data_IF_416835845689
#
_entry.id   IF_416835845689
#
_cell.length_a   1.000
_cell.length_b   1.000
_cell.length_c   1.000
_cell.angle_alpha   90.00
_cell.angle_beta   90.00
_cell.angle_gamma   90.00
#
_symmetry.space_group_name_H-M   'P 1'
#
loop_
_entity.id
_entity.type
_entity.pdbx_description
1 polymer ?
#
# COMPACT_ATOMS: atom_id res chain seq x y z
N UNK A 1 34.48 23.16 10.07
CA UNK A 1 32.80 22.45 9.97
C UNK A 1 32.44 21.94 10.94
N UNK A 2 32.89 20.97 11.55
CA UNK A 2 32.24 20.48 12.65
C UNK A 2 31.94 21.30 13.85
N UNK A 3 33.12 22.26 14.43
CA UNK A 3 33.01 23.24 15.38
C UNK A 3 31.77 24.00 15.00
N UNK A 4 31.25 24.36 14.09
CA UNK A 4 29.84 25.50 13.86
C UNK A 4 28.51 24.59 14.20
N UNK A 5 28.72 23.03 13.84
CA UNK A 5 27.64 22.10 14.53
C UNK A 5 27.33 22.34 16.02
N UNK A 6 28.54 21.78 16.65
CA UNK A 6 28.92 22.00 17.89
C UNK A 6 28.28 23.31 18.84
N UNK A 7 28.66 24.67 18.19
CA UNK A 7 28.13 25.95 18.21
C UNK A 7 26.66 26.04 18.56
N UNK A 8 25.98 25.82 17.30
CA UNK A 8 24.66 25.18 17.30
C UNK A 8 24.06 24.58 17.69
N UNK A 9 24.46 23.69 18.51
CA UNK A 9 24.12 22.66 19.47
C UNK A 9 24.03 23.25 20.50
N UNK A 10 24.86 23.89 20.75
CA UNK A 10 24.71 24.39 22.30
C UNK A 10 23.92 25.49 22.55
N UNK A 11 23.57 26.71 21.23
CA UNK A 11 23.03 27.56 21.35
C UNK A 11 21.22 27.05 21.61
N UNK A 12 20.86 25.68 20.88
CA UNK A 12 20.07 25.29 20.71
C UNK A 12 19.59 24.60 21.95
N UNK A 13 20.59 24.06 22.64
CA UNK A 13 20.31 23.70 24.34
C UNK A 13 20.15 24.37 25.35
N UNK A 14 21.08 25.78 25.29
CA UNK A 14 20.86 26.58 26.19
C UNK A 14 19.61 27.48 26.01
N UNK A 15 19.13 27.62 24.44
CA UNK A 15 17.76 28.18 24.48
C UNK A 15 16.83 27.41 25.10
N UNK A 16 16.67 26.32 24.68
CA UNK A 16 16.07 24.86 25.28
C UNK A 16 16.23 25.19 27.24
N UNK A 17 17.13 25.16 27.84
CA UNK A 17 16.99 25.45 29.14
C UNK A 17 16.39 26.53 29.53
N UNK A 18 16.62 27.92 28.71
CA UNK A 18 15.87 28.90 29.31
C UNK A 18 14.72 28.78 29.18
N UNK A 19 14.40 28.42 27.83
CA UNK A 19 12.41 28.20 27.67
C UNK A 19 11.76 27.40 28.45
N UNK A 20 12.73 25.86 28.89
CA UNK A 20 11.66 25.49 29.72
C UNK A 20 11.75 25.47 31.39
N UNK A 21 12.82 25.91 31.84
CA UNK A 21 12.88 26.41 33.12
C UNK A 21 13.64 25.18 34.16
N UNK A 22 14.36 24.48 33.25
CA UNK A 22 15.31 23.45 33.60
C UNK A 22 16.26 23.94 34.58
N UNK A 23 16.71 23.41 35.31
CA UNK A 23 17.60 23.43 36.57
C UNK A 23 19.29 24.06 35.77
N UNK A 24 19.62 25.50 36.64
CA UNK A 24 20.62 26.17 36.13
C UNK A 24 22.06 25.50 35.68
N UNK A 25 22.19 23.97 36.60
CA UNK A 25 23.77 23.78 36.33
C UNK A 25 23.85 22.91 34.85
N UNK A 26 22.51 22.93 34.44
CA UNK A 26 23.19 22.56 32.75
C UNK A 26 23.76 23.85 31.66
N UNK A 27 23.60 25.05 32.44
CA UNK A 27 24.41 26.28 31.23
C UNK A 27 25.69 25.65 31.80
N UNK A 28 26.23 25.16 32.95
CA UNK A 28 27.81 24.96 33.34
C UNK A 28 28.21 23.62 32.36
N UNK A 29 27.22 22.66 32.44
CA UNK A 29 27.60 21.52 31.87
C UNK A 29 27.90 21.37 30.77
N UNK A 30 26.51 21.97 29.64
CA UNK A 30 27.00 22.13 28.20
C UNK A 30 27.83 23.53 27.36
N UNK A 31 28.37 24.15 28.60
CA UNK A 31 29.69 25.25 28.26
C UNK A 31 30.80 24.49 28.05
N UNK A 32 31.04 23.74 29.58
CA UNK A 32 32.35 22.85 29.75
C UNK A 32 32.89 22.35 29.09
N UNK A 33 31.39 21.38 28.60
CA UNK A 33 31.32 19.86 28.15
C UNK A 33 30.95 20.08 26.36
N UNK A 34 30.95 21.03 25.49
CA UNK A 34 30.16 21.47 24.65
C UNK A 34 29.12 20.09 24.08
N UNK A 35 30.13 18.93 23.48
CA UNK A 35 29.60 18.09 22.31
C UNK A 35 28.96 16.97 23.35
N UNK A 36 29.42 16.21 24.45
CA UNK A 36 29.13 15.43 25.34
C UNK A 36 27.89 15.93 26.62
N UNK A 37 28.07 17.66 26.68
CA UNK A 37 27.21 17.60 27.63
C UNK A 37 25.55 18.16 27.03
N UNK A 38 25.98 18.68 25.47
CA UNK A 38 24.97 18.84 24.45
C UNK A 38 24.12 17.45 24.30
N UNK A 39 24.69 16.40 24.02
CA UNK A 39 24.24 15.86 23.53
C UNK A 39 23.16 14.85 25.01
N UNK A 40 24.03 14.73 26.27
CA UNK A 40 23.52 14.38 27.05
C UNK A 40 22.21 15.21 27.39
N UNK A 41 21.75 16.11 27.49
CA UNK A 41 20.59 17.56 27.60
C UNK A 41 20.17 17.40 26.71
N UNK A 42 20.23 17.60 25.53
CA UNK A 42 19.60 16.19 24.10
C UNK A 42 18.54 15.21 24.87
N UNK A 43 19.24 14.20 25.37
CA UNK A 43 18.76 13.04 25.45
C UNK A 43 17.84 13.11 26.73
N UNK A 44 18.38 13.80 28.10
CA UNK A 44 17.73 14.06 29.03
C UNK A 44 16.47 14.50 29.14
N UNK A 45 16.70 15.91 28.16
CA UNK A 45 15.63 17.28 28.77
C UNK A 45 15.07 17.72 27.63
N UNK A 46 15.50 17.39 26.60
CA UNK A 46 14.79 17.71 25.40
C UNK A 46 13.43 16.65 24.77
N UNK A 47 14.15 14.84 24.42
CA UNK A 47 13.77 13.98 24.44
C UNK A 47 12.67 13.65 25.68
N UNK A 48 11.73 13.98 25.04
CA UNK A 48 10.35 13.98 26.04
C UNK A 48 10.05 11.73 25.95
N UNK A 49 10.04 11.12 27.31
CA UNK A 49 9.65 9.80 26.98
C UNK A 49 8.47 9.65 26.56
N UNK A 50 7.51 10.65 25.90
CA UNK A 50 6.17 10.35 25.59
C UNK A 50 6.58 10.57 24.23
N UNK A 51 7.39 11.39 23.44
CA UNK A 51 7.81 11.67 22.01
C UNK A 51 8.60 10.30 21.33
N UNK A 52 9.07 9.71 22.69
CA UNK A 52 10.02 8.66 22.23
C UNK A 52 9.00 6.73 21.87
N UNK A 53 7.54 7.23 22.88
CA UNK A 53 6.70 6.18 23.03
C UNK A 53 6.16 6.40 20.88
N UNK A 54 6.12 7.41 21.13
CA UNK A 54 4.87 7.58 19.29
C UNK A 54 5.97 7.56 18.47
N UNK A 55 7.13 7.90 18.80
CA UNK A 55 8.27 7.96 17.75
C UNK A 55 8.65 6.63 16.95
N UNK A 56 8.61 5.53 18.53
CA UNK A 56 8.55 3.83 18.38
C UNK A 56 7.66 3.57 17.87
N UNK A 57 6.36 3.40 18.23
CA UNK A 57 5.23 2.99 17.78
C UNK A 57 5.18 3.08 16.11
N UNK A 58 5.18 4.60 15.94
CA UNK A 58 5.11 4.65 14.37
C UNK A 58 6.48 3.92 13.79
N UNK A 59 7.89 3.75 14.06
CA UNK A 59 8.85 3.07 14.00
C UNK A 59 8.28 1.50 13.68
N UNK A 60 8.17 1.03 14.64
CA UNK A 60 7.59 -0.39 14.90
C UNK A 60 6.77 -0.87 13.76
N UNK A 61 5.81 -0.13 13.63
CA UNK A 61 4.93 -0.93 13.18
C UNK A 61 5.67 -0.67 11.60
N UNK A 62 6.50 -0.52 11.16
CA UNK A 62 7.36 -0.56 9.93
C UNK A 62 8.22 -1.39 9.71
N UNK A 63 8.85 -1.84 10.98
CA UNK A 63 10.14 -2.06 11.61
C UNK A 63 9.75 -4.00 11.97
N UNK A 64 8.12 -4.21 12.33
CA UNK A 64 8.13 -5.22 12.79
C UNK A 64 6.71 -5.31 12.90
N UNK A 65 5.97 -6.11 11.28
CA UNK A 65 4.59 -6.32 11.37
C UNK A 65 4.06 -7.32 12.41
N UNK A 66 5.22 -8.02 12.70
CA UNK A 66 4.85 -9.34 14.14
C UNK A 66 4.11 -8.23 15.32
N UNK A 67 4.43 -7.49 15.54
CA UNK A 67 4.11 -7.09 17.03
C UNK A 67 2.74 -6.02 16.40
N UNK A 68 2.12 -5.32 15.37
CA UNK A 68 1.23 -4.77 14.46
C UNK A 68 0.31 -6.10 14.95
N UNK A 69 0.35 -7.34 14.24
CA UNK A 69 -0.65 -8.19 13.74
C UNK A 69 -0.86 -8.98 15.46
N UNK A 70 0.01 -9.24 16.75
CA UNK A 70 -0.15 -9.93 17.87
C UNK A 70 -0.81 -8.88 18.15
N UNK A 71 -0.70 -7.52 18.52
CA UNK A 71 -1.83 -6.46 19.07
C UNK A 71 -3.20 -6.46 18.64
N UNK A 72 -3.57 -6.80 17.06
CA UNK A 72 -4.70 -6.51 16.43
C UNK A 72 -5.35 -7.93 16.97
N UNK A 73 -4.75 -9.19 16.93
CA UNK A 73 -5.07 -10.18 17.59
C UNK A 73 -5.58 -10.15 18.91
N UNK A 74 -4.95 -9.78 19.48
CA UNK A 74 -5.56 -9.19 21.53
C UNK A 74 -6.47 -8.59 21.23
N UNK A 75 -6.73 -7.63 20.20
CA UNK A 75 -7.94 -6.62 20.26
C UNK A 75 -9.35 -7.14 19.65
N UNK A 76 -8.60 -7.92 19.14
CA UNK A 76 -9.94 -8.75 18.50
C UNK A 76 -10.67 -10.02 19.50
N UNK A 77 -9.75 -10.77 19.96
CA UNK A 77 -9.96 -11.62 21.26
C UNK A 77 -10.49 -10.76 22.76
N UNK A 78 -10.17 -9.52 22.65
CA UNK A 78 -10.99 -8.72 23.50
C UNK A 78 -12.45 -8.10 22.99
N UNK A 79 -12.48 -8.04 21.69
CA UNK A 79 -13.56 -7.46 21.12
C UNK A 79 -14.09 -7.86 19.72
N UNK A 80 -14.68 -9.04 19.83
CA UNK A 80 -14.95 -9.27 18.18
C UNK A 80 -15.89 -8.83 17.16
N UNK A 81 -15.83 -7.40 16.98
CA UNK A 81 -16.51 -6.59 16.50
C UNK A 81 -15.76 -6.99 14.65
N UNK A 82 -16.93 -5.89 13.85
CA UNK A 82 -16.49 -5.95 12.62
C UNK A 82 -15.26 -5.60 12.32
N UNK A 83 -14.58 -4.08 13.04
CA UNK A 83 -14.08 -3.53 12.79
C UNK A 83 -12.75 -3.93 13.12
N UNK A 84 -12.65 -4.71 14.54
CA UNK A 84 -11.45 -5.45 14.49
C UNK A 84 -10.61 -6.83 13.69
N UNK A 85 -12.02 -7.61 12.99
CA UNK A 85 -11.81 -8.57 12.11
C UNK A 85 -11.10 -7.97 10.67
N UNK A 86 -11.71 -7.13 10.27
CA UNK A 86 -11.00 -5.87 9.06
C UNK A 86 -9.56 -5.35 9.23
N UNK A 87 -9.48 -5.06 10.56
CA UNK A 87 -8.02 -3.95 10.97
C UNK A 87 -7.28 -5.58 10.85
N UNK A 88 -7.67 -6.75 11.33
CA UNK A 88 -6.78 -7.48 11.40
C UNK A 88 -6.39 -8.71 10.11
N UNK A 89 -7.45 -8.26 9.64
CA UNK A 89 -7.37 -8.69 7.85
C UNK A 89 -6.58 -7.63 6.76
N UNK A 90 -6.26 -7.00 6.93
CA UNK A 90 -5.79 -5.41 6.67
C UNK A 90 -4.10 -5.92 7.00
N UNK A 91 -3.80 -6.18 8.33
CA UNK A 91 -2.30 -6.50 8.53
C UNK A 91 -2.12 -7.31 8.02
N UNK A 92 -2.87 -8.58 8.10
CA UNK A 92 -2.57 -9.82 7.19
C UNK A 92 -1.91 -9.74 5.79
N UNK A 93 -3.27 -8.84 4.94
CA UNK A 93 -3.01 -8.69 3.65
C UNK A 93 -1.49 -7.36 3.70
N UNK A 94 -1.42 -7.01 4.24
CA UNK A 94 0.17 -6.31 4.34
C UNK A 94 1.31 -6.94 4.24
N UNK A 95 0.67 -7.74 4.88
CA UNK A 95 2.07 -8.69 5.09
C UNK A 95 1.91 -10.00 4.41
N UNK A 96 1.35 -9.70 3.38
CA UNK A 96 0.71 -11.23 1.97
C UNK A 96 0.69 -12.83 2.99
N UNK A 97 -0.01 -12.36 4.42
CA UNK A 97 -0.59 -13.90 4.94
C UNK A 97 -2.40 -13.85 4.27
N UNK A 98 -2.26 -14.41 3.05
CA UNK A 98 -3.40 -14.09 1.97
C UNK A 98 -4.33 -14.84 2.74
N UNK A 99 -4.13 -16.06 2.48
CA UNK A 99 -4.84 -17.22 3.77
C UNK A 99 -5.54 -16.47 5.15
N UNK A 100 -4.77 -16.16 5.80
CA UNK A 100 -5.30 -15.47 7.20
C UNK A 100 -6.20 -14.71 6.83
N UNK A 101 -5.81 -13.24 6.28
CA UNK A 101 -6.96 -12.18 5.67
C UNK A 101 -8.05 -12.91 5.09
N UNK A 102 -8.27 -13.84 4.42
CA UNK A 102 -9.29 -14.44 4.06
C UNK A 102 -10.36 -14.82 4.95
N UNK A 103 -10.04 -15.65 5.59
CA UNK A 103 -10.40 -16.17 6.88
C UNK A 103 -11.14 -14.59 8.21
N UNK A 104 -10.31 -13.74 8.50
CA UNK A 104 -10.75 -12.65 9.10
C UNK A 104 -11.76 -11.75 7.83
N UNK A 105 -11.69 -11.82 6.79
CA UNK A 105 -12.38 -10.92 6.63
C UNK A 105 -13.65 -11.84 6.04
N UNK A 106 -13.73 -12.64 5.57
CA UNK A 106 -15.12 -13.70 5.77
C UNK A 106 -15.96 -13.89 6.89
N UNK A 107 -15.07 -13.81 7.59
CA UNK A 107 -15.62 -13.61 9.83
C UNK A 107 -15.99 -12.33 9.28
N UNK A 108 -15.18 -11.37 9.04
CA UNK A 108 -16.37 -9.75 9.22
C UNK A 108 -17.51 -9.91 8.52
N UNK A 109 -17.40 -10.36 7.43
CA UNK A 109 -18.75 -10.79 6.18
C UNK A 109 -19.74 -11.51 7.17
N UNK A 110 -19.80 -11.98 8.08
CA UNK A 110 -21.07 -12.92 8.12
C UNK A 110 -22.34 -11.90 9.12
N UNK A 111 -23.46 -12.60 9.10
CA UNK A 111 -24.37 -11.61 9.73
C UNK A 111 -25.05 -10.47 9.16
N UNK A 112 -24.93 -9.16 9.67
CA UNK A 112 -25.11 -7.88 9.14
C UNK A 112 -24.26 -7.40 7.88
N UNK A 113 -23.14 -7.88 7.92
CA UNK A 113 -21.76 -6.92 6.99
C UNK A 113 -22.01 -7.99 5.45
N UNK A 114 -22.68 -8.95 5.29
CA UNK A 114 -22.56 -9.87 4.45
C UNK A 114 -22.48 -9.21 2.91
N UNK A 115 -22.50 -8.09 2.36
CA UNK A 115 -22.74 -7.44 1.13
C UNK A 115 -21.82 -6.07 1.29
N UNK A 116 -21.25 -6.26 2.34
CA UNK A 116 -19.96 -4.78 2.66
C UNK A 116 -19.28 -5.03 1.60
N UNK A 117 -19.52 -3.31 0.57
CA UNK A 117 -18.85 -3.71 -0.99
C UNK A 117 -17.15 -3.38 -0.41
N UNK A 118 -16.67 -2.70 0.38
CA UNK A 118 -15.35 -2.42 0.85
C UNK A 118 -14.72 -3.77 0.88
N UNK A 119 -15.24 -4.31 2.28
CA UNK A 119 -14.36 -5.92 2.63
C UNK A 119 -14.75 -6.81 1.43
N UNK A 120 -15.86 -6.95 0.61
CA UNK A 120 -15.99 -8.02 -0.14
C UNK A 120 -14.69 -7.21 -1.61
N UNK A 121 -14.20 -6.35 -1.75
CA UNK A 121 -12.79 -6.24 -2.93
C UNK A 121 -11.90 -6.12 -2.38
N UNK A 122 -11.68 -6.11 -0.73
CA UNK A 122 -10.17 -6.62 -0.65
C UNK A 122 -10.27 -8.14 -0.61
N UNK A 123 -11.43 -8.99 -0.03
CA UNK A 123 -11.37 -10.53 0.03
C UNK A 123 -11.08 -10.91 -1.87
N UNK A 124 -11.68 -10.34 -2.79
CA UNK A 124 -11.44 -10.71 -3.77
C UNK A 124 -9.84 -10.49 -4.35
N UNK A 125 -9.50 -9.05 -4.16
CA UNK A 125 -7.98 -9.46 -4.12
C UNK A 125 -7.32 -10.61 -3.10
N UNK A 126 -7.33 -10.63 -2.12
CA UNK A 126 -7.14 -11.71 -1.00
C UNK A 126 -7.00 -13.14 -2.37
N UNK A 127 -8.32 -13.36 -2.61
CA UNK A 127 -8.63 -15.05 -3.68
C UNK A 127 -7.96 -14.83 -4.64
N UNK A 128 -7.96 -13.19 -5.40
CA UNK A 128 -6.82 -13.82 -6.30
C UNK A 128 -5.62 -14.22 -6.42
N UNK A 129 -4.55 -13.96 -5.35
CA UNK A 129 -3.35 -13.94 -4.71
C UNK A 129 -3.11 -15.37 -4.82
N UNK A 130 -4.38 -16.31 -4.19
CA UNK A 130 -4.33 -17.46 -3.90
C UNK A 130 -4.84 -18.00 -5.04
N UNK A 131 -4.62 -17.47 -6.15
CA UNK A 131 -5.62 -18.41 -7.45
C UNK A 131 -7.42 -19.11 -7.10
N UNK A 132 -7.85 -18.56 -6.29
CA UNK A 132 -9.11 -19.03 -5.74
C UNK A 132 -10.11 -18.30 -6.71
N UNK A 133 -9.87 -18.54 -8.62
CA UNK A 133 -10.51 -17.71 -9.23
C UNK A 133 -12.15 -18.05 -9.13
N UNK A 134 -12.78 -19.32 -8.72
CA UNK A 134 -14.24 -19.26 -8.68
C UNK A 134 -14.62 -17.88 -7.24
N UNK A 135 -13.83 -17.85 -6.55
CA UNK A 135 -14.40 -16.98 -4.76
C UNK A 135 -14.19 -15.51 -5.52
N UNK A 136 -12.92 -15.08 -6.53
CA UNK A 136 -12.84 -13.95 -7.50
C UNK A 136 -14.25 -14.18 -7.99
N UNK A 137 -14.89 -14.63 -8.74
CA UNK A 137 -16.07 -14.51 -9.78
C UNK A 137 -17.16 -14.22 -9.16
N UNK A 138 -17.65 -15.30 -7.93
CA UNK A 138 -18.63 -14.91 -6.94
C UNK A 138 -18.91 -13.73 -5.82
N UNK A 139 -17.61 -13.30 -5.58
CA UNK A 139 -17.63 -12.30 -4.69
C UNK A 139 -17.40 -11.01 -5.39
N UNK A 140 -16.82 -10.82 -6.68
CA UNK A 140 -16.86 -9.87 -7.87
C UNK A 140 -18.75 -9.69 -8.63
N UNK A 141 -19.46 -10.77 -8.40
CA UNK A 141 -20.84 -10.35 -8.86
C UNK A 141 -21.75 -9.60 -7.94
N UNK A 142 -20.92 -9.55 -6.64
CA UNK A 142 -21.96 -9.09 -5.55
C UNK A 142 -21.95 -7.73 -5.28
N UNK A 143 -20.71 -6.57 -5.84
CA UNK A 143 -20.21 -6.06 -6.05
C UNK A 143 -20.39 -4.83 -7.55
N UNK A 144 -20.76 -3.84 -7.61
CA UNK A 144 -20.81 -2.53 -8.42
C UNK A 144 -18.81 -2.19 -8.88
N UNK A 145 -18.40 -3.13 -9.14
CA UNK A 145 -16.76 -3.03 -9.58
C UNK A 145 -16.38 -1.98 -10.04
N UNK A 146 -17.12 -1.96 -11.25
CA UNK A 146 -17.13 -0.66 -12.40
C UNK A 146 -17.36 0.59 -11.96
N UNK A 147 -18.14 1.16 -10.99
CA UNK A 147 -18.79 2.22 -10.07
C UNK A 147 -17.90 2.71 -9.38
N UNK A 148 -17.22 1.27 -7.95
CA UNK A 148 -16.68 1.42 -7.08
C UNK A 148 -15.33 0.93 -6.78
N UNK A 149 -14.84 0.45 -7.71
CA UNK A 149 -13.50 -0.45 -7.65
C UNK A 149 -12.64 -0.60 -8.46
N UNK A 150 -12.57 -0.01 -9.52
CA UNK A 150 -12.20 -0.16 -11.17
C UNK A 150 -11.09 -0.58 -11.07
N UNK A 151 -10.06 -0.77 -10.11
CA UNK A 151 -9.33 -1.44 -10.20
C UNK A 151 -9.11 -3.06 -10.10
N UNK A 152 -10.09 -3.16 -9.50
CA UNK A 152 -10.67 -4.87 -9.18
C UNK A 152 -11.28 -5.32 -10.38
N UNK A 153 -11.81 -4.80 -11.91
CA UNK A 153 -12.13 -5.16 -12.84
C UNK A 153 -11.23 -6.14 -13.66
N UNK A 154 -9.78 -5.84 -12.75
CA UNK A 154 -8.55 -7.00 -13.76
C UNK A 154 -8.99 -8.42 -13.38
N UNK A 155 -8.93 -8.21 -11.54
CA UNK A 155 -8.97 -9.42 -11.05
C UNK A 155 -10.17 -10.04 -11.46
N UNK A 156 -11.13 -9.41 -11.42
CA UNK A 156 -12.37 -10.06 -12.34
C UNK A 156 -12.52 -10.87 -13.76
N UNK A 157 -11.77 -10.43 -15.02
CA UNK A 157 -11.82 -10.28 -15.57
C UNK A 157 -10.76 -11.46 -15.86
N UNK A 158 -9.51 -11.44 -15.45
CA UNK A 158 -8.65 -12.56 -15.60
C UNK A 158 -9.07 -13.64 -14.66
N UNK A 159 -9.58 -13.63 -13.39
CA UNK A 159 -9.99 -14.94 -13.29
C UNK A 159 -11.53 -16.09 -14.24
N UNK A 160 -12.31 -14.44 -14.70
CA UNK A 160 -12.85 -15.06 -15.88
C UNK A 160 -12.19 -16.33 -16.87
N UNK A 161 -11.42 -15.49 -17.21
CA UNK A 161 -10.30 -16.09 -18.22
C UNK A 161 -9.65 -17.35 -17.94
N UNK A 162 -9.11 -17.55 -17.03
CA UNK A 162 -8.69 -18.82 -15.93
C UNK A 162 -9.78 -19.69 -16.14
N UNK A 163 -11.32 -19.50 -15.51
CA UNK A 163 -12.22 -19.91 -15.32
C UNK A 163 -12.90 -20.50 -16.77
N UNK A 164 -12.21 -20.03 -18.38
CA UNK A 164 -12.62 -20.32 -19.71
C UNK A 164 -13.83 -19.10 -20.26
N UNK A 165 -14.60 -18.68 -19.53
CA UNK A 165 -15.36 -17.38 -19.74
C UNK A 165 -15.10 -16.59 -20.38
N UNK A 166 -14.27 -16.79 -21.25
CA UNK A 166 -13.92 -15.61 -22.70
C UNK A 166 -14.10 -14.33 -23.05
N UNK A 167 -15.65 -14.65 -22.67
CA UNK A 167 -17.00 -13.80 -23.42
C UNK A 167 -17.08 -12.61 -22.69
N UNK A 168 -17.12 -13.27 -21.55
CA UNK A 168 -17.78 -12.39 -20.38
C UNK A 168 -16.01 -11.27 -19.41
N UNK A 169 -14.98 -12.37 -19.72
CA UNK A 169 -13.15 -11.89 -19.44
C UNK A 169 -13.33 -10.12 -20.28
N UNK A 170 -13.44 -10.70 -21.45
CA UNK A 170 -13.53 -9.69 -22.41
C UNK A 170 -14.30 -8.06 -22.49
N UNK A 171 -15.44 -8.59 -22.03
CA UNK A 171 -16.38 -7.78 -21.30
C UNK A 171 -15.84 -6.60 -20.16
N UNK A 172 -15.26 -7.42 -18.92
CA UNK A 172 -14.88 -7.11 -17.78
C UNK A 172 -13.26 -6.08 -17.96
N UNK A 173 -12.68 -6.87 -18.79
CA UNK A 173 -11.26 -6.38 -19.00
C UNK A 173 -11.53 -5.07 -20.20
N UNK A 174 -12.21 -4.95 -20.71
CA UNK A 174 -12.41 -3.64 -21.74
C UNK A 174 -12.77 -2.56 -21.10
N UNK A 175 -13.19 -2.80 -19.63
CA UNK A 175 -13.87 -1.40 -19.21
C UNK A 175 -12.66 -0.67 -17.96
N UNK A 176 -11.30 -1.35 -18.42
CA UNK A 176 -10.44 -0.86 -18.20
C UNK A 176 -9.36 0.46 -18.79
N UNK A 177 -10.23 0.14 -20.13
CA UNK A 177 -9.68 0.71 -21.37
C UNK A 177 -9.53 2.13 -21.36
N UNK A 178 -8.77 3.07 -20.70
CA UNK A 178 -9.02 4.35 -20.21
C UNK A 178 -7.92 5.24 -20.36
N UNK A 179 -7.95 5.87 -21.05
CA UNK A 179 -6.78 6.77 -21.85
C UNK A 179 -6.39 7.68 -20.83
N UNK A 180 -4.54 7.68 -20.59
CA UNK A 180 -3.84 8.58 -20.17
C UNK A 180 -4.13 7.77 -18.48
N UNK A 181 -4.99 6.34 -18.26
CA UNK A 181 -4.57 5.87 -17.10
C UNK A 181 -4.75 4.54 -17.15
N UNK A 182 -4.64 3.98 -16.29
CA UNK A 182 -5.02 1.96 -16.08
C UNK A 182 -3.85 1.30 -16.82
N UNK A 183 -2.27 1.99 -16.88
CA UNK A 183 -2.05 1.29 -17.83
C UNK A 183 -1.08 -0.28 -17.47
N UNK A 184 -1.53 -0.69 -16.27
CA UNK A 184 -1.41 -2.27 -15.64
C UNK A 184 -2.14 -2.85 -16.53
N UNK A 185 -3.34 -2.68 -16.19
CA UNK A 185 -4.83 -3.06 -16.52
C UNK A 185 -4.95 -2.93 -17.80
N UNK A 186 -4.41 -2.14 -18.65
CA UNK A 186 -4.35 -2.17 -20.18
C UNK A 186 -3.34 -3.01 -20.81
N UNK A 187 -2.27 -3.26 -20.25
CA UNK A 187 -1.31 -3.82 -20.82
C UNK A 187 -1.61 -5.50 -20.64
N UNK A 188 -2.31 -5.81 -19.57
CA UNK A 188 -3.25 -6.82 -19.12
C UNK A 188 -3.96 -7.24 -20.20
N UNK A 189 -4.61 -6.27 -20.73
CA UNK A 189 -5.83 -6.67 -21.44
C UNK A 189 -5.43 -6.77 -22.87
N UNK A 190 -4.33 -6.17 -22.95
CA UNK A 190 -3.51 -6.34 -24.63
C UNK A 190 -2.89 -7.92 -24.46
N UNK A 191 -2.32 -8.54 -23.46
CA UNK A 191 -2.19 -9.56 -23.39
C UNK A 191 -3.12 -10.90 -23.19
N UNK A 192 -4.32 -10.43 -23.05
CA UNK A 192 -5.19 -11.08 -22.60
C UNK A 192 -5.48 -11.23 -24.44
N UNK A 193 -5.86 -9.86 -25.57
CA UNK A 193 -6.21 -10.01 -26.48
C UNK A 193 -5.43 -11.07 -27.57
N UNK A 194 -3.88 -10.72 -27.13
CA UNK A 194 -3.13 -12.10 -27.76
C UNK A 194 -3.30 -13.35 -27.61
N UNK A 195 -3.43 -13.46 -26.34
CA UNK A 195 -3.69 -15.48 -26.72
C UNK A 195 -5.24 -15.83 -26.77
N UNK A 196 -6.44 -14.88 -27.00
CA UNK A 196 -7.72 -14.92 -28.10
C UNK A 196 -7.37 -14.70 -29.09
N UNK A 197 -5.53 -14.34 -29.71
CA UNK A 197 -6.07 -14.14 -31.47
C UNK A 197 -6.51 -12.63 -32.18
N UNK A 198 -6.47 -11.96 -31.15
CA UNK A 198 -7.20 -10.29 -31.33
C UNK A 198 -5.86 -9.49 -31.41
N UNK A 199 -4.85 -9.42 -32.23
CA UNK A 199 -3.07 -9.36 -32.17
C UNK A 199 -3.32 -7.86 -32.82
N UNK A 200 -4.41 -7.48 -33.64
CA UNK A 200 -4.74 -6.21 -34.38
C UNK A 200 -5.35 -5.05 -33.17
N UNK A 201 -5.89 -5.23 -32.34
CA UNK A 201 -6.52 -4.99 -31.10
C UNK A 201 -5.90 -4.55 -29.96
N UNK A 202 -5.01 -5.75 -29.88
CA UNK A 202 -3.64 -5.58 -29.06
C UNK A 202 -2.65 -4.77 -29.09
N UNK A 203 -2.24 -4.50 -29.98
CA UNK A 203 -1.31 -3.56 -30.90
C UNK A 203 -1.83 -2.74 -30.95
N UNK A 204 -2.77 -1.94 -31.25
CA UNK A 204 -4.00 -0.55 -31.03
C UNK A 204 -3.79 0.12 -29.66
N UNK A 205 -3.81 -0.65 -28.59
CA UNK A 205 -3.55 -0.30 -27.22
C UNK A 205 -2.43 -0.21 -26.66
N UNK A 206 -1.24 -1.42 -27.52
CA UNK A 206 -0.48 -1.41 -26.54
C UNK A 206 0.31 0.00 -27.36
N UNK A 207 0.32 0.53 -28.54
CA UNK A 207 0.58 1.43 -29.36
C UNK A 207 0.29 2.51 -28.57
N UNK A 208 -0.92 3.26 -28.02
CA UNK A 208 -1.99 3.88 -26.98
C UNK A 208 -1.15 4.45 -25.68
N UNK A 209 -0.91 3.03 -25.51
CA UNK A 209 0.03 3.32 -24.41
C UNK A 209 1.25 3.88 -24.67
N UNK A 210 2.35 3.24 -25.56
CA UNK A 210 3.62 4.24 -25.59
C UNK A 210 3.73 5.36 -26.00
N UNK A 211 2.46 5.75 -26.76
CA UNK A 211 2.43 7.19 -26.73
C UNK A 211 2.19 7.93 -26.17
N UNK A 212 1.17 8.05 -25.53
CA UNK A 212 0.80 8.38 -23.80
C UNK A 212 2.13 8.94 -23.01
N UNK A 213 2.60 7.70 -22.94
CA UNK A 213 4.21 7.81 -22.05
C UNK A 213 4.83 8.31 -22.21
N UNK A 214 5.18 8.95 -23.79
CA UNK A 214 6.14 10.22 -24.43
C UNK A 214 5.98 11.45 -23.69
N UNK A 215 4.44 11.83 -23.11
CA UNK A 215 4.12 12.85 -22.03
C UNK A 215 4.13 13.33 -20.96
N UNK A 216 4.10 11.83 -20.58
CA UNK A 216 4.77 11.56 -18.87
C UNK A 216 5.39 12.44 -18.30
N UNK A 217 4.91 12.95 -16.81
CA UNK A 217 6.13 13.70 -16.11
C UNK A 217 7.29 12.42 -15.82
N UNK A 218 8.23 12.82 -15.29
CA UNK A 218 9.38 12.17 -15.23
C UNK A 218 9.22 10.66 -13.87
N UNK A 219 8.94 11.40 -12.74
CA UNK A 219 7.91 10.72 -11.56
C UNK A 219 6.94 9.91 -12.46
N UNK A 220 6.09 9.76 -13.13
CA UNK A 220 5.32 8.97 -13.74
C UNK A 220 6.11 7.85 -14.82
N UNK A 221 6.99 8.33 -15.50
CA UNK A 221 7.71 7.59 -15.91
C UNK A 221 8.64 6.51 -15.08
N UNK A 222 9.16 6.62 -14.01
CA UNK A 222 9.27 6.13 -13.21
C UNK A 222 8.86 5.39 -12.63
N UNK A 223 7.23 5.61 -11.86
CA UNK A 223 6.24 4.44 -11.69
C UNK A 223 5.85 2.98 -12.70
N UNK A 224 5.70 3.77 -13.93
CA UNK A 224 5.25 2.81 -14.83
C UNK A 224 6.32 2.36 -15.87
N UNK A 225 7.42 2.62 -15.07
CA UNK A 225 8.56 2.07 -16.47
C UNK A 225 8.43 0.47 -16.69
N UNK A 226 8.33 -0.65 -16.24
CA UNK A 226 8.15 -2.03 -16.08
C UNK A 226 6.57 -1.88 -17.15
N UNK A 227 5.69 -1.47 -17.23
CA UNK A 227 4.53 -1.56 -18.09
C UNK A 227 5.05 -0.86 -19.36
N UNK A 228 5.85 -0.01 -19.60
CA UNK A 228 6.34 0.62 -21.08
C UNK A 228 7.22 -0.37 -21.65
N UNK A 229 8.06 -0.63 -20.71
CA UNK A 229 9.41 -1.63 -21.39
C UNK A 229 8.04 -2.94 -21.76
N UNK A 230 7.53 -3.41 -21.25
CA UNK A 230 6.74 -4.65 -21.66
C UNK A 230 5.65 -4.23 -22.63
N UNK A 231 5.15 -3.55 -22.31
CA UNK A 231 4.25 -2.99 -23.76
C UNK A 231 5.01 -2.71 -25.29
N UNK A 232 6.05 -2.30 -24.75
CA UNK A 232 7.09 -1.89 -26.19
C UNK A 232 7.86 -3.52 -26.88
N UNK A 233 8.01 -4.20 -25.56
CA UNK A 233 8.55 -5.53 -26.02
C UNK A 233 7.33 -6.71 -26.62
N UNK A 234 6.22 -6.52 -25.79
CA UNK A 234 5.30 -7.39 -26.40
C UNK A 234 4.85 -6.62 -27.63
N UNK A 235 4.47 -5.76 -28.16
CA UNK A 235 4.34 -4.51 -29.70
C UNK A 235 5.39 -5.06 -30.75
N UNK A 236 6.70 -5.29 -29.83
CA UNK A 236 7.27 -5.78 -31.34
C UNK A 236 7.54 -7.27 -31.41
N UNK A 237 6.60 -7.81 -30.80
CA UNK A 237 6.64 -9.13 -30.92
C UNK A 237 5.20 -9.64 -31.52
N UNK A 238 4.51 -8.58 -31.84
CA UNK A 238 3.26 -8.72 -32.96
C UNK A 238 3.34 -8.05 -34.11
#
# INVERSE_FOLDING_TARGET
>A
MYYYLIIALQVFCFYHVYKNKNDYYWYFIIFFIPLIGGLIYVFTQVINKNDVATITEEITTIINPTKKIKNLEHALEFSNTFQNKINLADAYLENKEYNKAILNYESALESNFKEDPYTLNKLIKCYFEVENFEKVIENSRKINIAKDFEETLNYYGLALEEKGDFEEAEIQLRKTDKRYSNYNERLALSKFLIRRNKKMEAKEILQEIILETKTMTSANKKKYKLVILEAEKTKNQL
#
